data_IF_313776511663
#
_entry.id   IF_313776511663
#
_cell.length_a   1.000
_cell.length_b   1.000
_cell.length_c   1.000
_cell.angle_alpha   90.00
_cell.angle_beta   90.00
_cell.angle_gamma   90.00
#
_symmetry.space_group_name_H-M   'P 1'
#
loop_
_entity.id
_entity.type
_entity.pdbx_description
1 polymer ?
#
# COMPACT_ATOMS: atom_id res chain seq x y z
N UNK A 1 -13.83 -59.28 -47.88
CA UNK A 1 -14.91 -58.85 -46.59
C UNK A 1 -15.32 -57.59 -46.21
N UNK A 2 -16.78 -57.58 -46.84
CA UNK A 2 -17.20 -56.36 -46.59
C UNK A 2 -18.23 -56.29 -45.44
N UNK A 3 -18.59 -55.00 -45.14
CA UNK A 3 -19.72 -54.58 -44.31
C UNK A 3 -19.51 -52.74 -44.20
N UNK A 4 -20.22 -51.79 -45.09
CA UNK A 4 -21.54 -51.97 -45.43
C UNK A 4 -22.69 -51.55 -44.51
N UNK A 5 -23.42 -50.75 -43.97
CA UNK A 5 -23.75 -49.63 -44.89
C UNK A 5 -24.80 -48.79 -43.72
N UNK A 6 -25.06 -47.44 -44.41
CA UNK A 6 -26.22 -46.42 -44.22
C UNK A 6 -25.70 -45.85 -42.37
N UNK A 7 -26.49 -44.56 -43.04
CA UNK A 7 -27.40 -43.49 -43.10
C UNK A 7 -27.78 -42.61 -42.31
N UNK A 8 -27.76 -40.88 -42.72
CA UNK A 8 -27.84 -40.05 -43.65
C UNK A 8 -27.98 -38.54 -43.21
N UNK A 9 -27.35 -37.82 -44.09
CA UNK A 9 -27.86 -36.20 -43.44
C UNK A 9 -28.54 -35.13 -44.57
N UNK A 10 -29.11 -34.77 -43.99
CA UNK A 10 -30.32 -34.03 -44.51
C UNK A 10 -29.77 -32.75 -44.94
N UNK A 11 -30.18 -32.13 -46.25
CA UNK A 11 -29.64 -30.53 -46.72
C UNK A 11 -31.21 -30.08 -47.09
N UNK A 12 -30.99 -29.04 -45.84
CA UNK A 12 -32.53 -27.98 -46.42
C UNK A 12 -31.99 -26.49 -46.22
N UNK A 13 -31.32 -25.91 -47.31
CA UNK A 13 -31.00 -24.64 -47.70
C UNK A 13 -32.36 -23.75 -47.78
N UNK A 14 -33.34 -22.89 -47.02
CA UNK A 14 -34.13 -21.73 -47.28
C UNK A 14 -33.31 -20.41 -46.55
N UNK A 15 -33.02 -19.53 -48.20
CA UNK A 15 -32.43 -18.37 -48.09
C UNK A 15 -33.90 -17.03 -47.13
N UNK A 16 -33.81 -16.44 -46.14
CA UNK A 16 -34.04 -15.08 -46.95
C UNK A 16 -33.01 -14.00 -46.42
N UNK A 17 -33.35 -12.82 -47.65
CA UNK A 17 -32.26 -11.99 -46.99
C UNK A 17 -33.25 -10.62 -47.25
N UNK A 18 -33.63 -9.78 -45.95
CA UNK A 18 -33.96 -8.61 -45.96
C UNK A 18 -33.07 -7.66 -46.19
N UNK A 19 -33.25 -6.52 -46.78
CA UNK A 19 -32.37 -5.60 -47.74
C UNK A 19 -32.08 -4.27 -46.39
N UNK A 20 -31.27 -3.60 -46.15
CA UNK A 20 -30.80 -2.38 -45.38
C UNK A 20 -31.28 -1.76 -46.26
N UNK A 21 -32.38 -0.97 -45.39
CA UNK A 21 -33.11 0.17 -45.56
C UNK A 21 -32.17 1.05 -45.32
N UNK A 22 -31.91 2.47 -46.68
CA UNK A 22 -31.04 3.27 -45.96
C UNK A 22 -32.54 4.44 -45.73
N UNK A 23 -31.96 5.17 -44.78
CA UNK A 23 -32.88 6.34 -44.62
C UNK A 23 -31.61 7.49 -43.81
N UNK A 24 -32.31 9.11 -44.73
CA UNK A 24 -30.86 9.78 -44.85
C UNK A 24 -31.28 11.13 -43.45
N UNK A 25 -30.43 11.76 -43.39
CA UNK A 25 -30.11 13.07 -42.68
C UNK A 25 -31.16 13.84 -42.82
N UNK A 26 -31.64 14.04 -41.76
CA UNK A 26 -32.37 15.13 -41.59
C UNK A 26 -32.09 16.27 -40.53
N UNK A 27 -31.94 17.87 -40.93
CA UNK A 27 -31.62 18.45 -39.49
C UNK A 27 -32.50 19.37 -39.21
N UNK A 28 -31.81 20.45 -38.02
CA UNK A 28 -32.85 21.11 -37.22
C UNK A 28 -33.54 21.00 -36.29
N UNK A 29 -33.85 21.93 -35.44
CA UNK A 29 -34.68 22.25 -34.08
C UNK A 29 -34.26 21.97 -32.69
N UNK A 30 -33.65 22.28 -31.87
CA UNK A 30 -33.76 23.17 -31.31
C UNK A 30 -33.53 22.79 -30.00
N UNK A 31 -32.69 22.94 -28.49
CA UNK A 31 -32.49 22.46 -27.21
C UNK A 31 -33.16 23.18 -26.29
N UNK A 32 -34.06 23.11 -25.72
CA UNK A 32 -34.46 24.29 -24.70
C UNK A 32 -33.02 24.01 -23.19
N UNK A 33 -32.84 24.54 -22.60
CA UNK A 33 -31.48 24.99 -21.42
C UNK A 33 -32.20 23.85 -19.98
N UNK A 34 -30.89 24.14 -19.48
CA UNK A 34 -30.59 23.37 -18.15
C UNK A 34 -31.17 25.11 -17.29
N UNK A 35 -32.47 24.26 -16.33
CA UNK A 35 -32.20 25.09 -15.07
C UNK A 35 -31.20 24.34 -13.88
N UNK A 36 -30.26 25.17 -12.73
CA UNK A 36 -29.78 25.08 -11.92
C UNK A 36 -30.72 25.22 -10.55
N UNK A 37 -30.46 24.98 -9.69
CA UNK A 37 -30.84 24.87 -8.06
C UNK A 37 -30.11 24.45 -6.98
N UNK A 38 -29.33 25.08 -6.30
CA UNK A 38 -28.60 24.22 -5.22
C UNK A 38 -29.85 24.50 -3.96
N UNK A 39 -29.92 23.29 -3.22
CA UNK A 39 -29.40 23.69 -1.33
C UNK A 39 -28.69 22.39 -1.20
N UNK A 40 -27.24 22.75 -0.11
CA UNK A 40 -26.75 22.35 0.58
C UNK A 40 -26.96 22.10 2.04
N UNK A 41 -27.06 21.07 2.83
CA UNK A 41 -27.78 21.67 4.42
C UNK A 41 -26.51 21.05 4.94
N UNK A 42 -26.59 21.94 6.45
CA UNK A 42 -25.24 21.44 7.15
C UNK A 42 -25.80 21.59 8.52
N UNK A 43 -26.18 20.30 9.70
CA UNK A 43 -26.12 20.26 11.01
C UNK A 43 -24.75 19.71 11.82
N UNK A 44 -24.23 20.77 12.60
CA UNK A 44 -23.41 20.32 13.20
C UNK A 44 -24.08 19.21 14.63
N UNK A 45 -23.70 18.82 15.11
CA UNK A 45 -23.72 18.30 16.69
C UNK A 45 -23.12 18.00 17.79
N UNK A 46 -22.58 18.71 18.66
CA UNK A 46 -21.47 18.81 19.94
C UNK A 46 -22.23 18.10 21.38
N UNK A 47 -20.93 17.03 21.57
CA UNK A 47 -21.81 16.40 23.09
C UNK A 47 -20.40 16.36 23.86
N UNK A 48 -20.22 16.85 24.98
CA UNK A 48 -19.22 16.52 26.28
C UNK A 48 -19.69 16.31 27.39
N UNK A 49 -19.20 14.97 28.04
CA UNK A 49 -18.94 14.92 29.54
C UNK A 49 -18.11 14.20 30.06
N UNK A 50 -17.61 14.71 31.43
CA UNK A 50 -16.31 14.25 32.23
C UNK A 50 -16.67 12.83 32.93
N UNK A 51 -15.52 12.58 33.06
CA UNK A 51 -15.23 12.04 34.53
C UNK A 51 -13.45 11.98 34.90
N UNK A 52 -13.10 12.67 35.33
CA UNK A 52 -11.89 12.32 36.43
C UNK A 52 -11.70 12.13 37.57
N UNK A 53 -11.08 11.33 37.98
CA UNK A 53 -10.38 11.22 39.74
C UNK A 53 -8.99 10.93 39.92
N UNK A 54 -8.57 12.00 40.95
CA UNK A 54 -7.32 11.67 41.41
C UNK A 54 -7.07 10.58 42.86
N UNK A 55 -6.02 10.72 43.07
CA UNK A 55 -5.40 10.13 44.25
C UNK A 55 -4.05 9.41 44.44
N UNK A 56 -3.29 10.61 44.66
CA UNK A 56 -1.65 10.58 45.30
C UNK A 56 -1.01 9.31 46.20
N UNK A 57 -0.26 8.95 45.98
CA UNK A 57 0.83 8.69 46.74
C UNK A 57 2.14 8.16 46.39
N UNK A 58 3.47 8.78 46.80
CA UNK A 58 4.78 8.13 46.26
C UNK A 58 5.55 7.41 47.28
N UNK A 59 6.19 6.44 47.43
CA UNK A 59 7.31 6.28 47.66
C UNK A 59 8.59 5.08 46.89
N UNK A 60 9.70 5.18 46.71
CA UNK A 60 10.69 4.06 45.91
C UNK A 60 10.53 2.77 46.62
N UNK A 61 10.77 1.70 46.12
CA UNK A 61 12.27 1.21 46.77
C UNK A 61 12.78 -0.22 45.70
N UNK A 62 13.83 0.10 45.83
CA UNK A 62 14.42 -1.50 44.51
C UNK A 62 13.73 -2.87 44.35
N UNK A 63 14.49 -3.16 43.30
CA UNK A 63 14.72 -4.75 42.97
C UNK A 63 14.04 -6.07 43.90
N UNK A 64 13.35 -6.71 43.13
CA UNK A 64 13.35 -8.29 42.99
C UNK A 64 12.85 -8.72 42.06
N UNK A 65 13.43 -9.94 41.49
CA UNK A 65 13.16 -10.59 40.03
C UNK A 65 12.15 -11.92 40.98
N UNK A 66 11.06 -11.61 41.17
CA UNK A 66 9.91 -12.85 41.53
C UNK A 66 8.75 -12.73 40.07
N UNK A 67 8.64 -13.65 39.65
CA UNK A 67 7.48 -13.91 38.90
C UNK A 67 5.70 -13.86 39.69
N UNK A 68 5.43 -12.29 40.08
CA UNK A 68 4.25 -12.33 40.25
C UNK A 68 2.93 -13.07 39.34
N UNK A 69 2.03 -13.35 39.46
CA UNK A 69 0.79 -14.40 39.10
C UNK A 69 -0.05 -13.09 38.42
N UNK A 70 -1.01 -13.00 37.33
CA UNK A 70 -1.66 -12.19 36.47
C UNK A 70 -2.52 -11.16 37.47
N UNK A 71 -2.66 -10.17 37.80
CA UNK A 71 -3.38 -9.49 38.06
C UNK A 71 -3.81 -9.18 36.88
N UNK A 72 -5.07 -8.90 36.49
CA UNK A 72 -6.10 -8.82 35.10
C UNK A 72 -5.63 -7.02 34.23
N UNK A 73 -5.40 -7.07 33.46
CA UNK A 73 -5.26 -5.62 32.79
C UNK A 73 -6.23 -4.83 32.31
N UNK A 74 -6.56 -4.12 33.30
CA UNK A 74 -8.42 -3.92 33.70
C UNK A 74 -8.65 -2.89 32.29
N UNK A 75 -7.70 -2.44 31.79
CA UNK A 75 -7.39 -1.86 30.62
C UNK A 75 -7.24 -2.51 29.63
N UNK A 76 -8.37 -2.53 28.40
CA UNK A 76 -7.59 -3.79 26.92
C UNK A 76 -6.53 -2.65 26.69
N UNK A 77 -5.31 -3.41 26.35
CA UNK A 77 -4.11 -2.55 25.84
C UNK A 77 -4.43 -2.84 24.19
N UNK A 78 -4.48 -1.38 24.33
CA UNK A 78 -5.50 -1.18 22.71
C UNK A 78 -5.13 -1.76 21.02
N UNK A 79 -4.06 -2.35 21.19
CA UNK A 79 -3.40 -3.26 19.95
C UNK A 79 -2.81 -4.65 20.43
N UNK A 80 -3.13 -5.50 21.30
CA UNK A 80 -2.87 -6.60 21.89
C UNK A 80 -3.96 -7.73 21.40
N UNK A 81 -3.50 -8.19 20.17
CA UNK A 81 -4.50 -9.08 19.12
C UNK A 81 -4.67 -10.01 19.77
N UNK A 82 -6.04 -11.07 19.82
CA UNK A 82 -6.28 -11.70 20.69
C UNK A 82 -5.83 -12.97 19.79
N UNK A 83 -5.82 -14.44 21.15
CA UNK A 83 -5.75 -15.29 20.56
C UNK A 83 -6.53 -16.64 20.20
N UNK A 84 -7.33 -15.96 19.40
CA UNK A 84 -8.37 -16.72 19.27
C UNK A 84 -8.22 -18.12 18.47
N UNK A 85 -9.45 -19.16 18.15
CA UNK A 85 -9.19 -20.32 17.43
C UNK A 85 -8.60 -20.31 15.85
N UNK A 86 -8.33 -21.27 15.16
CA UNK A 86 -7.97 -20.97 13.58
C UNK A 86 -9.03 -21.25 13.04
N UNK A 87 -9.80 -20.19 12.51
CA UNK A 87 -11.15 -20.39 11.15
C UNK A 87 -9.77 -20.44 9.89
N UNK A 88 -9.84 -21.84 9.24
CA UNK A 88 -9.53 -22.30 8.10
C UNK A 88 -10.46 -21.64 7.14
N UNK A 89 -11.92 -21.19 6.92
CA UNK A 89 -12.86 -20.85 6.21
C UNK A 89 -12.34 -19.68 5.44
N UNK A 90 -11.79 -18.77 6.57
CA UNK A 90 -11.12 -17.28 6.74
C UNK A 90 -9.60 -17.40 6.17
N UNK A 91 -8.83 -18.66 6.52
CA UNK A 91 -7.37 -18.66 5.84
C UNK A 91 -7.57 -18.35 4.07
N UNK A 92 -8.54 -19.68 3.77
CA UNK A 92 -8.80 -19.79 2.55
C UNK A 92 -9.43 -18.77 1.58
N UNK A 93 -10.50 -17.82 2.42
CA UNK A 93 -10.55 -16.27 2.15
C UNK A 93 -9.68 -15.32 1.68
N UNK A 94 -9.07 -15.45 2.82
CA UNK A 94 -7.64 -14.00 2.77
C UNK A 94 -6.51 -14.67 2.02
N UNK A 95 -6.57 -15.67 1.26
CA UNK A 95 -5.53 -15.90 0.26
C UNK A 95 -5.78 -15.75 -0.82
N UNK A 96 -7.29 -16.35 -1.42
CA UNK A 96 -8.23 -15.59 -2.47
C UNK A 96 -7.80 -13.94 -2.80
N UNK A 97 -8.15 -13.40 -1.32
CA UNK A 97 -8.09 -12.01 -1.50
C UNK A 97 -6.66 -11.57 -2.06
N UNK A 98 -5.32 -12.15 -1.25
CA UNK A 98 -3.98 -12.20 -1.32
C UNK A 98 -3.51 -12.06 -2.84
N UNK A 99 -4.55 -13.36 -3.87
CA UNK A 99 -3.59 -13.91 -4.68
C UNK A 99 -4.48 -13.34 -5.92
N UNK A 100 -5.66 -12.64 -5.92
CA UNK A 100 -6.69 -11.29 -6.40
C UNK A 100 -5.81 -9.72 -6.26
N UNK A 101 -5.22 -9.49 -4.91
CA UNK A 101 -4.94 -8.71 -5.39
C UNK A 101 -2.84 -8.44 -5.90
N UNK A 102 -2.53 -9.79 -5.54
CA UNK A 102 -1.11 -9.84 -6.19
C UNK A 102 -1.42 -9.93 -7.80
N UNK A 103 -2.46 -10.25 -8.64
CA UNK A 103 -2.83 -10.35 -9.77
C UNK A 103 -3.42 -8.84 -10.73
N UNK A 104 -4.00 -8.11 -9.59
CA UNK A 104 -4.39 -7.19 -9.74
C UNK A 104 -5.93 -7.39 -10.53
N UNK A 105 -6.51 -8.42 -10.79
CA UNK A 105 -7.78 -8.57 -10.72
C UNK A 105 -8.75 -9.64 -9.89
N UNK A 106 -10.21 -9.26 -9.96
CA UNK A 106 -10.75 -9.65 -9.11
C UNK A 106 -11.91 -10.75 -10.14
N UNK A 107 -11.83 -11.90 -9.64
CA UNK A 107 -12.86 -12.80 -10.60
C UNK A 107 -13.46 -13.66 -9.16
N UNK A 108 -15.15 -13.11 -9.69
CA UNK A 108 -16.12 -13.62 -8.81
C UNK A 108 -16.33 -14.69 -8.90
N UNK A 109 -15.89 -15.88 -8.09
CA UNK A 109 -16.38 -17.59 -8.77
C UNK A 109 -17.64 -18.05 -8.49
N UNK A 110 -18.80 -16.74 -8.83
CA UNK A 110 -19.92 -16.97 -8.71
C UNK A 110 -21.05 -17.26 -9.71
N UNK A 111 -21.46 -18.48 -9.42
CA UNK A 111 -21.72 -19.29 -10.46
C UNK A 111 -23.22 -18.23 -11.66
N UNK A 112 -23.23 -17.32 -11.50
CA UNK A 112 -24.01 -15.79 -12.26
C UNK A 112 -23.48 -15.56 -12.85
N UNK A 113 -22.19 -15.69 -13.01
CA UNK A 113 -20.87 -15.05 -13.88
C UNK A 113 -21.95 -14.59 -15.37
N UNK A 114 -22.26 -13.19 -15.78
CA UNK A 114 -23.15 -12.84 -16.87
C UNK A 114 -21.90 -13.28 -18.03
N UNK A 115 -23.08 -14.30 -19.13
CA UNK A 115 -22.53 -14.49 -19.95
C UNK A 115 -21.65 -13.66 -21.06
N UNK A 116 -20.40 -13.53 -21.38
CA UNK A 116 -20.08 -12.78 -21.78
C UNK A 116 -19.59 -13.07 -23.54
N UNK A 117 -20.41 -12.79 -24.83
CA UNK A 117 -19.70 -13.57 -25.38
C UNK A 117 -18.88 -12.31 -25.81
N UNK A 118 -17.53 -13.02 -27.31
CA UNK A 118 -16.53 -12.74 -27.79
C UNK A 118 -17.35 -11.25 -29.07
N UNK A 119 -16.55 -10.40 -29.48
CA UNK A 119 -17.26 -9.40 -30.27
C UNK A 119 -16.55 -8.45 -30.79
N UNK A 120 -16.46 -8.52 -32.65
CA UNK A 120 -15.88 -8.34 -33.33
C UNK A 120 -16.43 -6.31 -33.29
N UNK A 121 -15.14 -5.60 -32.73
CA UNK A 121 -16.02 -3.71 -32.94
C UNK A 121 -15.06 -3.19 -34.08
N UNK A 122 -15.27 -3.30 -35.44
CA UNK A 122 -14.48 -2.54 -36.46
C UNK A 122 -13.64 -3.70 -36.93
N UNK A 123 -12.47 -3.54 -36.96
CA UNK A 123 -11.03 -4.23 -36.83
C UNK A 123 -10.90 -5.01 -36.25
N UNK A 124 -11.39 -4.49 -34.76
CA UNK A 124 -11.09 -5.01 -33.06
C UNK A 124 -11.58 -6.27 -32.80
N UNK A 125 -10.87 -7.36 -32.31
CA UNK A 125 -12.10 -8.63 -31.52
C UNK A 125 -11.83 -8.47 -30.67
N UNK A 126 -12.63 -8.48 -29.83
CA UNK A 126 -12.86 -8.84 -28.55
C UNK A 126 -13.20 -10.09 -27.72
N UNK A 127 -12.53 -10.63 -27.31
CA UNK A 127 -12.44 -12.26 -26.59
C UNK A 127 -13.08 -12.00 -25.43
N UNK A 128 -13.23 -13.43 -24.80
CA UNK A 128 -14.21 -13.36 -23.63
C UNK A 128 -13.45 -12.71 -22.24
N UNK A 129 -12.19 -13.50 -22.41
CA UNK A 129 -11.02 -13.05 -21.09
C UNK A 129 -10.43 -11.65 -21.17
N UNK A 130 -10.41 -10.78 -22.66
CA UNK A 130 -10.72 -9.26 -22.44
C UNK A 130 -11.39 -8.49 -22.13
N UNK A 131 -12.65 -9.22 -22.18
CA UNK A 131 -13.92 -8.37 -22.11
C UNK A 131 -14.43 -8.39 -20.03
N UNK A 132 -13.85 -9.74 -19.98
CA UNK A 132 -13.65 -9.69 -18.50
C UNK A 132 -12.81 -8.86 -17.69
N UNK A 133 -11.41 -9.06 -18.21
CA UNK A 133 -10.53 -7.61 -17.57
C UNK A 133 -10.51 -6.44 -17.73
N UNK A 134 -11.61 -5.91 -18.67
CA UNK A 134 -12.21 -4.67 -19.10
C UNK A 134 -12.89 -3.99 -18.62
N UNK A 135 -13.92 -5.05 -17.80
CA UNK A 135 -15.19 -4.64 -17.46
C UNK A 135 -14.41 -4.94 -15.32
N UNK A 136 -14.22 -5.79 -15.14
CA UNK A 136 -12.72 -5.39 -13.93
C UNK A 136 -12.02 -3.76 -13.47
N UNK A 137 -11.36 -3.86 -14.83
CA UNK A 137 -10.84 -2.41 -14.56
C UNK A 137 -11.06 -1.25 -14.67
N UNK A 138 -12.63 -1.15 -15.70
CA UNK A 138 -13.45 -0.50 -15.17
C UNK A 138 -13.93 -0.14 -13.72
N UNK A 139 -14.58 -1.55 -13.21
CA UNK A 139 -15.38 -1.42 -11.57
C UNK A 139 -13.73 -1.05 -10.86
N UNK A 140 -12.51 -0.91 -10.95
CA UNK A 140 -11.50 -0.78 -9.68
C UNK A 140 -11.15 0.38 -10.35
N UNK A 141 -10.95 1.42 -11.72
CA UNK A 141 -9.91 2.21 -12.16
C UNK A 141 -11.25 3.63 -12.45
N UNK A 142 -12.45 3.21 -12.64
CA UNK A 142 -13.95 4.16 -13.00
C UNK A 142 -13.05 3.99 -14.77
N UNK A 143 -14.20 4.77 -15.38
CA UNK A 143 -14.40 5.17 -16.81
C UNK A 143 -13.46 5.89 -17.51
N UNK A 144 -12.76 6.61 -16.42
CA UNK A 144 -11.75 7.58 -17.06
C UNK A 144 -10.35 7.61 -16.80
N UNK A 145 -9.52 6.09 -15.94
CA UNK A 145 -8.23 5.70 -16.48
C UNK A 145 -7.99 4.65 -17.90
N UNK A 146 -8.47 5.45 -18.45
CA UNK A 146 -7.70 4.75 -20.28
C UNK A 146 -6.44 4.31 -20.35
N UNK A 147 -5.41 4.45 -19.43
CA UNK A 147 -4.00 4.39 -19.75
C UNK A 147 -4.21 3.33 -18.81
N UNK A 148 -4.21 3.62 -17.65
CA UNK A 148 -4.84 2.06 -16.34
C UNK A 148 -5.34 0.93 -17.28
N UNK A 149 -6.62 1.07 -17.74
CA UNK A 149 -7.28 0.09 -18.03
C UNK A 149 -7.03 -0.55 -19.65
N UNK A 150 -5.73 -0.09 -20.38
CA UNK A 150 -5.18 -0.50 -21.50
C UNK A 150 -4.32 -1.25 -21.09
N UNK A 151 -3.32 -0.52 -19.82
CA UNK A 151 -2.48 -1.70 -19.65
C UNK A 151 -2.83 -2.46 -18.11
N UNK A 152 -4.11 -2.57 -17.74
CA UNK A 152 -4.50 -4.35 -17.29
C UNK A 152 -4.91 -5.22 -18.11
N UNK A 153 -5.56 -4.73 -19.42
CA UNK A 153 -6.23 -5.63 -20.69
C UNK A 153 -4.76 -6.16 -21.44
N UNK A 154 -3.73 -5.60 -21.38
CA UNK A 154 -2.09 -5.72 -22.36
C UNK A 154 -2.72 -5.75 -23.22
N UNK A 155 -3.52 -6.35 -24.18
CA UNK A 155 -3.69 -6.78 -25.52
C UNK A 155 -4.50 -5.85 -26.12
N UNK A 156 -5.04 -4.77 -25.84
CA UNK A 156 -6.00 -3.43 -26.34
C UNK A 156 -5.27 -2.32 -25.75
N UNK A 157 -5.12 -0.80 -27.22
CA UNK A 157 -4.53 0.01 -27.04
C UNK A 157 -5.92 0.90 -26.16
N UNK A 158 -5.02 2.21 -25.76
CA UNK A 158 -5.90 2.96 -25.12
C UNK A 158 -7.36 3.93 -26.15
N UNK A 159 -6.89 3.54 -27.52
CA UNK A 159 -7.57 4.12 -28.60
C UNK A 159 -9.15 3.04 -28.61
N UNK A 160 -9.15 1.77 -28.68
CA UNK A 160 -9.16 0.39 -29.13
C UNK A 160 -10.39 0.43 -27.55
N UNK A 161 -9.56 0.78 -26.52
CA UNK A 161 -10.28 0.86 -24.99
C UNK A 161 -11.44 1.65 -25.10
N UNK A 162 -10.92 2.81 -25.26
CA UNK A 162 -11.89 4.33 -24.87
C UNK A 162 -12.90 4.18 -26.50
N UNK A 163 -12.53 3.18 -27.73
CA UNK A 163 -13.88 2.91 -28.47
C UNK A 163 -14.92 2.04 -27.86
N UNK A 164 -14.24 1.12 -27.76
CA UNK A 164 -15.05 0.27 -26.64
C UNK A 164 -16.19 0.69 -25.61
N UNK A 165 -15.72 1.61 -24.87
CA UNK A 165 -16.72 2.47 -24.18
C UNK A 165 -17.62 3.34 -24.45
N UNK A 166 -17.32 4.03 -25.89
CA UNK A 166 -17.83 4.75 -26.37
C UNK A 166 -19.20 3.87 -27.26
N UNK A 167 -18.47 2.49 -27.90
CA UNK A 167 -20.10 1.61 -27.93
C UNK A 167 -20.82 1.47 -27.02
N UNK A 168 -20.43 0.95 -25.73
CA UNK A 168 -20.81 0.67 -24.42
C UNK A 168 -21.87 1.92 -23.89
N UNK A 169 -21.36 3.31 -24.29
CA UNK A 169 -22.55 4.31 -24.05
C UNK A 169 -23.36 4.71 -25.04
N UNK A 170 -23.11 4.38 -26.30
CA UNK A 170 -24.17 4.43 -27.37
C UNK A 170 -24.78 3.42 -27.49
N UNK A 171 -25.08 2.55 -26.76
CA UNK A 171 -25.81 1.33 -26.56
C UNK A 171 -26.38 1.92 -25.06
N UNK A 172 -25.91 2.06 -24.77
CA UNK A 172 -26.90 2.35 -22.99
C UNK A 172 -27.97 3.48 -23.73
N UNK A 173 -27.73 4.84 -24.52
CA UNK A 173 -28.44 5.65 -24.97
C UNK A 173 -29.08 5.23 -25.94
N UNK A 174 -28.96 3.90 -26.53
CA UNK A 174 -30.37 4.04 -27.86
C UNK A 174 -31.04 3.12 -26.84
N UNK A 175 -30.77 2.30 -26.25
CA UNK A 175 -31.89 1.59 -25.01
C UNK A 175 -32.35 2.00 -24.08
N UNK A 176 -31.90 3.57 -23.63
CA UNK A 176 -33.06 4.60 -23.30
C UNK A 176 -34.15 5.07 -23.81
N UNK A 177 -33.67 5.26 -25.18
CA UNK A 177 -34.85 5.62 -26.23
C UNK A 177 -35.73 4.96 -26.44
N UNK A 178 -35.61 3.73 -26.87
CA UNK A 178 -35.83 2.55 -27.34
C UNK A 178 -36.97 1.82 -25.93
N UNK A 179 -36.50 2.00 -24.75
CA UNK A 179 -36.89 1.48 -23.23
C UNK A 179 -36.75 2.65 -22.22
N UNK A 180 -38.17 3.00 -21.73
CA UNK A 180 -38.28 4.59 -20.95
C UNK A 180 -37.42 3.62 -19.34
N UNK A 181 -37.07 2.28 -19.28
CA UNK A 181 -36.59 2.38 -17.73
C UNK A 181 -34.99 2.02 -18.23
N UNK A 182 -33.99 2.24 -17.35
CA UNK A 182 -32.79 1.95 -17.45
C UNK A 182 -32.29 0.47 -17.48
N UNK A 183 -31.37 0.34 -18.01
CA UNK A 183 -30.69 -1.47 -18.08
C UNK A 183 -30.51 -2.26 -16.71
N UNK A 184 -30.55 -1.07 -15.36
CA UNK A 184 -30.23 -1.83 -14.39
C UNK A 184 -31.09 -0.58 -13.79
N UNK A 185 -32.29 -0.65 -12.97
CA UNK A 185 -33.23 0.25 -11.63
C UNK A 185 -32.73 -0.04 -10.21
N UNK A 186 -32.67 1.13 -9.73
CA UNK A 186 -31.89 1.60 -8.42
C UNK A 186 -32.36 0.08 -7.81
N UNK A 187 -33.32 -0.38 -7.09
CA UNK A 187 -33.77 -1.22 -6.56
C UNK A 187 -32.83 -2.82 -7.03
N UNK A 188 -32.22 -2.99 -8.42
CA UNK A 188 -31.80 -3.89 -8.81
C UNK A 188 -30.18 -4.05 -8.44
N UNK A 189 -29.66 -2.68 -8.51
CA UNK A 189 -28.51 -2.71 -7.74
C UNK A 189 -28.58 -3.23 -6.26
N UNK A 190 -27.45 -4.49 -5.83
CA UNK A 190 -27.91 -4.99 -4.74
C UNK A 190 -27.21 -3.82 -3.67
N UNK A 191 -28.13 -3.86 -2.84
CA UNK A 191 -27.74 -2.64 -1.59
C UNK A 191 -26.79 -2.95 -0.83
N UNK A 192 -25.64 -1.98 -0.12
CA UNK A 192 -24.51 -2.29 0.40
C UNK A 192 -25.05 -3.49 1.68
N UNK A 193 -24.58 -4.63 2.01
CA UNK A 193 -25.23 -5.39 2.96
C UNK A 193 -24.13 -5.08 3.96
N UNK A 194 -24.94 -4.47 4.97
CA UNK A 194 -24.28 -4.36 6.20
C UNK A 194 -23.85 -5.81 6.91
N UNK A 195 -23.16 -5.80 6.99
CA UNK A 195 -22.18 -6.98 8.13
C UNK A 195 -22.89 -6.73 9.49
N UNK A 196 -23.44 -7.52 9.69
CA UNK A 196 -23.93 -7.43 11.61
C UNK A 196 -22.70 -7.28 12.20
N UNK A 197 -22.78 -6.43 13.12
CA UNK A 197 -21.40 -6.23 14.74
C UNK A 197 -20.96 -7.60 14.57
N UNK A 198 -22.18 -8.41 15.07
CA UNK A 198 -21.84 -9.84 15.49
C UNK A 198 -20.64 -10.86 14.12
N UNK A 199 -20.74 -10.42 12.70
CA UNK A 199 -19.87 -11.16 12.16
C UNK A 199 -18.66 -10.57 12.32
N UNK A 200 -18.27 -9.20 12.04
CA UNK A 200 -17.55 -8.16 11.92
C UNK A 200 -16.58 -8.74 12.94
N UNK A 201 -16.81 -8.95 14.53
CA UNK A 201 -16.33 -9.28 15.57
C UNK A 201 -16.03 -10.82 14.97
N UNK A 202 -16.39 -11.93 14.59
CA UNK A 202 -16.14 -12.81 14.34
C UNK A 202 -15.31 -12.99 13.23
N UNK A 203 -14.98 -11.81 12.24
CA UNK A 203 -13.94 -11.97 11.49
C UNK A 203 -12.78 -11.11 11.96
N UNK A 204 -13.02 -10.22 12.97
CA UNK A 204 -12.15 -9.83 13.58
C UNK A 204 -11.05 -10.42 14.50
N UNK A 205 -11.73 -11.37 15.36
CA UNK A 205 -11.19 -12.41 16.51
C UNK A 205 -10.53 -13.61 15.15
N UNK A 206 -10.74 -13.87 14.16
CA UNK A 206 -10.38 -14.81 13.31
C UNK A 206 -8.97 -13.76 12.52
N UNK A 207 -9.00 -12.72 11.86
CA UNK A 207 -8.02 -11.71 12.00
C UNK A 207 -6.76 -11.53 12.52
N UNK A 208 -7.36 -11.89 13.89
CA UNK A 208 -6.18 -11.75 14.75
C UNK A 208 -5.60 -12.74 15.69
N UNK A 209 -6.38 -14.00 15.59
CA UNK A 209 -6.16 -15.24 15.54
C UNK A 209 -5.15 -15.85 14.65
N UNK A 210 -4.92 -15.43 13.42
CA UNK A 210 -4.14 -15.89 12.06
C UNK A 210 -2.66 -14.56 12.47
N UNK A 211 -2.93 -13.70 12.58
CA UNK A 211 -2.06 -12.81 12.35
C UNK A 211 -0.76 -13.17 13.96
N UNK A 212 -1.48 -13.09 15.14
CA UNK A 212 -0.83 -13.70 16.25
C UNK A 212 -0.42 -15.44 15.85
N UNK A 213 -0.72 -16.01 15.03
CA UNK A 213 0.23 -17.26 14.56
C UNK A 213 1.03 -17.00 13.62
N UNK A 214 1.12 -15.96 12.53
CA UNK A 214 2.06 -15.35 11.63
C UNK A 214 3.26 -15.00 12.24
N UNK A 215 2.64 -13.86 13.35
CA UNK A 215 4.12 -13.30 13.95
C UNK A 215 4.78 -14.03 14.80
N UNK A 216 4.48 -15.03 15.32
CA UNK A 216 5.25 -16.65 15.47
C UNK A 216 5.74 -17.16 14.90
N UNK A 217 5.65 -17.45 13.77
CA UNK A 217 6.40 -18.26 12.60
C UNK A 217 7.17 -17.27 12.19
N UNK A 218 7.31 -15.98 12.54
CA UNK A 218 8.30 -15.06 11.92
C UNK A 218 9.51 -14.91 12.78
N UNK A 219 8.96 -14.74 14.30
CA UNK A 219 9.77 -14.79 15.44
C UNK A 219 11.14 -15.94 15.33
N UNK A 220 10.00 -16.98 15.04
CA UNK A 220 10.70 -18.54 15.30
C UNK A 220 11.84 -18.74 13.84
N UNK A 221 11.57 -18.15 12.62
CA UNK A 221 12.05 -17.84 11.49
C UNK A 221 13.18 -17.01 11.88
N UNK A 222 13.62 -15.81 12.56
CA UNK A 222 14.53 -14.69 13.20
C UNK A 222 15.06 -15.04 13.77
N UNK A 223 14.75 -15.62 15.02
CA UNK A 223 15.02 -16.68 16.14
C UNK A 223 15.93 -17.72 15.68
N UNK A 224 15.32 -18.95 14.31
CA UNK A 224 16.67 -19.63 13.95
C UNK A 224 17.18 -19.55 12.71
N UNK A 225 17.55 -17.95 12.44
CA UNK A 225 18.60 -17.58 11.31
C UNK A 225 19.40 -16.69 12.05
N UNK A 226 19.28 -16.31 13.50
CA UNK A 226 19.99 -15.19 13.92
C UNK A 226 20.66 -15.77 15.48
N UNK A 227 19.64 -16.89 16.27
CA UNK A 227 20.00 -16.69 17.68
C UNK A 227 19.56 -15.64 18.13
N UNK A 228 20.39 -16.30 19.39
CA UNK A 228 20.25 -14.77 20.44
C UNK A 228 20.58 -13.51 19.93
N UNK A 229 20.56 -12.97 19.13
CA UNK A 229 20.80 -11.65 18.40
C UNK A 229 19.54 -11.45 17.15
N UNK A 230 18.59 -12.45 17.08
CA UNK A 230 17.50 -11.57 16.00
C UNK A 230 16.50 -10.83 16.66
N UNK A 231 16.66 -10.35 18.12
CA UNK A 231 15.39 -9.14 18.13
C UNK A 231 16.73 -7.57 18.65
N UNK A 232 17.20 -7.37 17.97
CA UNK A 232 18.00 -6.01 18.71
C UNK A 232 17.07 -4.96 19.02
N UNK A 233 17.38 -5.21 20.65
CA UNK A 233 16.52 -4.60 21.46
C UNK A 233 18.08 -3.27 21.97
N UNK A 234 17.86 -2.27 22.50
CA UNK A 234 18.56 -1.37 23.14
C UNK A 234 19.88 -1.76 24.26
N UNK A 235 19.89 -3.11 24.68
CA UNK A 235 20.79 -3.85 25.37
C UNK A 235 21.66 -4.59 24.50
N UNK A 236 20.93 -5.04 23.22
CA UNK A 236 21.80 -5.95 22.67
C UNK A 236 22.33 -4.71 21.67
N UNK A 237 21.68 -3.94 21.26
CA UNK A 237 22.79 -2.74 19.80
C UNK A 237 24.18 -2.17 21.19
N UNK A 238 24.09 -2.07 21.96
CA UNK A 238 25.06 -1.21 23.10
C UNK A 238 26.27 -2.11 23.03
N UNK A 239 25.72 -3.54 22.84
CA UNK A 239 26.80 -4.43 22.47
C UNK A 239 27.59 -4.48 21.66
N UNK A 240 26.91 -5.16 20.45
CA UNK A 240 27.55 -5.28 19.32
C UNK A 240 27.94 -3.51 18.39
N UNK A 241 27.52 -2.68 19.10
CA UNK A 241 28.29 -1.47 18.86
C UNK A 241 29.70 -0.74 19.68
N UNK A 242 30.02 -2.05 20.31
CA UNK A 242 31.38 -2.22 21.41
C UNK A 242 32.24 -3.03 20.24
N UNK A 243 31.51 -3.90 20.15
CA UNK A 243 32.30 -5.14 18.93
C UNK A 243 32.36 -6.20 19.92
N UNK A 244 31.38 -6.35 20.90
CA UNK A 244 30.82 -7.45 21.93
C UNK A 244 30.28 -8.79 20.65
N UNK A 245 31.00 -9.77 20.59
CA UNK A 245 30.40 -10.78 20.05
C UNK A 245 29.51 -11.30 20.67
N UNK A 246 28.14 -10.77 19.92
CA UNK A 246 27.11 -11.42 20.81
C UNK A 246 26.46 -13.28 20.64
N UNK A 247 26.61 -13.22 19.54
CA UNK A 247 27.28 -14.94 19.28
C UNK A 247 28.37 -15.09 18.73
N UNK A 248 28.95 -16.19 19.12
CA UNK A 248 30.02 -17.10 18.52
C UNK A 248 30.09 -17.52 17.19
N UNK A 249 31.08 -16.32 16.12
CA UNK A 249 30.94 -17.00 15.04
C UNK A 249 29.77 -16.41 13.42
N UNK A 250 29.13 -15.71 14.07
CA UNK A 250 28.45 -14.86 13.31
C UNK A 250 28.79 -13.60 13.26
N UNK A 251 29.27 -13.82 12.05
CA UNK A 251 29.67 -11.86 10.98
C UNK A 251 28.29 -10.87 11.11
N UNK A 252 28.57 -10.32 11.41
CA UNK A 252 27.61 -8.90 11.43
C UNK A 252 27.72 -8.05 10.51
N UNK A 253 27.64 -7.77 8.80
CA UNK A 253 27.91 -7.04 8.63
C UNK A 253 27.33 -5.84 8.71
N UNK A 254 26.15 -5.50 9.17
CA UNK A 254 25.43 -4.29 9.42
C UNK A 254 26.10 -3.34 10.37
N UNK A 255 26.99 -4.13 11.78
CA UNK A 255 27.42 -3.29 12.62
C UNK A 255 28.53 -2.13 11.91
N UNK A 256 29.78 -2.91 10.91
CA UNK A 256 30.28 -2.21 10.27
C UNK A 256 29.94 -1.29 9.84
N UNK A 257 28.63 -0.84 9.87
CA UNK A 257 28.33 0.36 8.27
C UNK A 257 27.08 1.41 9.64
N UNK A 258 26.43 0.29 10.11
CA UNK A 258 25.50 1.22 11.53
C UNK A 258 25.63 1.56 12.73
N UNK A 259 25.89 2.23 13.81
CA UNK A 259 25.67 2.66 14.98
C UNK A 259 24.30 2.16 15.54
N UNK A 260 24.20 1.00 15.55
CA UNK A 260 22.35 0.61 15.95
C UNK A 260 21.89 1.14 17.20
N UNK A 261 22.23 1.82 18.83
CA UNK A 261 22.18 2.41 19.25
C UNK A 261 21.45 3.53 19.15
N UNK A 262 21.89 3.93 17.60
CA UNK A 262 21.57 5.20 17.10
C UNK A 262 20.24 5.14 16.33
N UNK A 263 20.40 3.79 15.63
CA UNK A 263 19.21 3.41 14.86
C UNK A 263 17.43 3.33 15.84
N UNK A 264 17.96 2.74 17.02
CA UNK A 264 17.11 2.54 17.83
C UNK A 264 16.15 3.97 18.95
N UNK A 265 17.58 4.81 18.93
CA UNK A 265 16.86 5.69 19.44
C UNK A 265 16.60 6.93 18.65
N UNK A 266 16.57 7.03 17.49
CA UNK A 266 15.64 7.77 16.10
C UNK A 266 14.10 6.71 16.16
N UNK A 267 14.35 5.53 16.49
CA UNK A 267 12.91 4.85 16.59
C UNK A 267 11.93 5.37 17.65
N UNK A 268 12.87 5.42 18.56
CA UNK A 268 12.37 6.18 20.49
C UNK A 268 12.43 7.60 20.72
N UNK A 269 12.90 8.05 19.80
CA UNK A 269 12.25 9.96 19.98
C UNK A 269 12.18 10.37 18.55
N UNK A 270 11.89 9.99 17.86
CA UNK A 270 11.53 10.57 16.23
C UNK A 270 10.29 9.74 15.53
N UNK A 271 10.73 8.65 15.35
CA UNK A 271 9.62 7.21 14.60
C UNK A 271 8.89 7.23 14.99
N UNK A 272 8.57 6.88 16.26
CA UNK A 272 7.64 6.53 17.55
C UNK A 272 7.14 6.99 18.82
N UNK A 273 7.37 8.34 18.26
CA UNK A 273 7.28 9.44 19.54
C UNK A 273 6.20 10.24 19.28
N UNK A 274 5.23 10.11 18.33
CA UNK A 274 4.17 10.71 18.05
C UNK A 274 3.01 11.48 19.29
N UNK A 275 2.52 12.53 19.26
CA UNK A 275 1.16 13.10 20.25
C UNK A 275 0.74 12.27 20.28
N UNK A 276 -0.37 11.18 18.89
CA UNK A 276 -1.43 10.65 19.27
C UNK A 276 -1.00 9.28 19.91
N UNK A 277 -1.10 8.34 20.78
CA UNK A 277 -1.29 7.02 21.30
C UNK A 277 -0.68 6.40 20.16
N UNK A 278 -1.43 6.12 19.35
CA UNK A 278 -1.73 5.07 18.49
C UNK A 278 -0.95 5.06 17.88
N UNK A 279 0.44 6.09 17.48
CA UNK A 279 1.57 6.06 16.64
C UNK A 279 2.65 6.56 18.03
N UNK A 280 2.40 6.24 18.78
CA UNK A 280 3.37 6.60 20.31
C UNK A 280 3.98 5.22 20.76
N UNK A 281 5.18 4.79 20.32
CA UNK A 281 5.79 3.27 21.51
C UNK A 281 5.25 3.17 22.71
N UNK A 282 5.61 3.70 23.63
CA UNK A 282 4.84 3.92 25.14
C UNK A 282 3.75 3.26 25.16
N UNK A 283 2.46 3.48 24.47
CA UNK A 283 1.33 4.03 24.79
C UNK A 283 0.59 2.53 24.27
N UNK A 284 1.97 1.68 23.54
CA UNK A 284 1.61 0.48 22.63
C UNK A 284 1.95 -0.81 23.45
N UNK A 285 2.88 -1.11 23.82
CA UNK A 285 3.86 -1.93 25.21
C UNK A 285 5.18 -1.00 25.88
N UNK A 286 5.28 -1.77 27.32
CA UNK A 286 6.54 -1.30 28.16
C UNK A 286 7.38 -1.40 27.99
N UNK A 287 8.04 -1.59 26.51
CA UNK A 287 9.18 -1.96 25.93
C UNK A 287 9.64 -0.84 24.84
N UNK A 288 10.75 -0.42 25.27
CA UNK A 288 11.13 0.57 24.63
C UNK A 288 11.71 -0.10 23.01
N UNK A 289 11.55 0.44 21.74
CA UNK A 289 12.04 -0.09 20.26
C UNK A 289 12.73 -0.50 19.67
N UNK A 290 12.72 -1.91 19.76
CA UNK A 290 13.96 -2.94 18.69
C UNK A 290 13.69 -3.03 17.79
N UNK A 291 14.97 -3.68 16.50
CA UNK A 291 14.23 -4.08 15.27
C UNK A 291 15.02 -5.08 15.38
N UNK A 292 14.36 -6.05 14.27
CA UNK A 292 14.71 -7.43 13.79
C UNK A 292 16.18 -7.34 13.17
N UNK A 293 17.28 -8.33 13.13
CA UNK A 293 18.60 -8.51 13.10
C UNK A 293 18.22 -8.54 10.97
N UNK A 294 16.77 -8.85 10.71
CA UNK A 294 17.10 -9.22 9.06
C UNK A 294 16.87 -7.57 8.26
N UNK A 295 16.15 -6.88 9.22
CA UNK A 295 15.56 -5.55 9.11
C UNK A 295 17.12 -4.90 8.80
N UNK A 296 17.75 -5.08 9.22
CA UNK A 296 19.29 -4.57 9.73
C UNK A 296 20.27 -5.10 8.25
N UNK A 297 20.26 -6.53 8.88
CA UNK A 297 20.72 -7.15 6.98
C UNK A 297 20.10 -6.52 5.43
N UNK A 298 18.80 -5.99 5.45
CA UNK A 298 17.99 -5.49 4.34
C UNK A 298 18.37 -3.88 4.55
N UNK A 299 18.71 -3.19 5.31
CA UNK A 299 19.21 -1.79 5.14
C UNK A 299 20.63 -1.67 4.74
N UNK A 300 21.39 -2.51 5.50
CA UNK A 300 23.20 -2.77 5.06
C UNK A 300 23.02 -3.30 4.01
N UNK A 301 22.48 -4.15 2.98
CA UNK A 301 22.08 -4.71 1.81
C UNK A 301 21.23 -3.55 0.92
N UNK A 302 20.66 -2.62 1.25
CA UNK A 302 20.46 -1.34 0.04
C UNK A 302 21.24 -0.09 0.71
N UNK A 303 21.72 -0.18 1.21
CA UNK A 303 22.92 0.49 1.61
C UNK A 303 24.19 0.68 0.26
N UNK A 304 24.33 -0.64 0.45
CA UNK A 304 25.79 -1.38 -0.46
C UNK A 304 25.48 -1.36 -1.86
N UNK A 305 23.59 -1.80 -1.67
CA UNK A 305 23.44 -1.68 -3.72
C UNK A 305 23.56 -0.52 -3.79
N UNK A 306 23.09 1.06 -3.40
CA UNK A 306 22.69 2.24 -3.54
C UNK A 306 24.07 2.90 -4.31
N UNK A 307 24.77 2.60 -3.20
CA UNK A 307 26.51 3.06 -3.18
C UNK A 307 27.11 2.34 -4.00
N UNK A 308 27.25 1.35 -4.23
CA UNK A 308 27.23 0.44 -5.13
C UNK A 308 27.10 1.25 -7.11
N UNK A 309 25.82 1.14 -6.98
CA UNK A 309 24.96 1.99 -8.25
C UNK A 309 25.52 3.57 -8.36
N UNK A 310 25.61 4.22 -6.78
CA UNK A 310 26.06 5.28 -7.70
C UNK A 310 27.79 5.56 -8.11
N UNK A 311 28.16 4.89 -6.76
CA UNK A 311 30.25 4.44 -7.76
C UNK A 311 30.21 3.88 -9.04
N UNK A 312 29.60 3.25 -9.27
CA UNK A 312 29.10 2.88 -11.06
C UNK A 312 29.41 3.61 -11.67
N UNK A 313 27.55 4.22 -11.53
CA UNK A 313 27.42 5.74 -12.44
C UNK A 313 28.47 6.85 -12.67
N UNK A 314 28.51 7.16 -11.14
CA UNK A 314 29.94 8.50 -11.17
C UNK A 314 30.80 8.24 -12.31
N UNK A 315 31.37 6.55 -12.21
CA UNK A 315 32.87 6.32 -12.54
C UNK A 315 32.26 6.36 -14.29
N UNK A 316 31.47 6.31 -14.64
CA UNK A 316 30.66 5.97 -16.21
C UNK A 316 31.02 7.61 -17.08
N UNK A 317 29.83 8.59 -16.07
CA UNK A 317 29.62 9.11 -16.62
C UNK A 317 31.29 10.39 -16.47
N UNK A 318 31.59 10.17 -15.19
CA UNK A 318 33.16 10.93 -15.47
C UNK A 318 34.09 10.05 -16.70
N UNK A 319 34.11 8.68 -16.97
CA UNK A 319 35.01 8.52 -18.36
C UNK A 319 34.27 9.06 -19.33
N UNK A 320 33.04 8.80 -19.55
CA UNK A 320 32.11 9.68 -21.06
C UNK A 320 33.15 11.05 -21.08
N UNK A 321 33.04 12.10 -20.10
CA UNK A 321 33.40 13.32 -20.34
C UNK A 321 34.71 13.44 -20.26
N UNK A 322 35.15 12.36 -19.63
CA UNK A 322 37.42 12.26 -20.14
C UNK A 322 37.44 12.47 -21.34
N UNK A 323 36.76 11.14 -21.76
CA UNK A 323 37.22 10.65 -23.30
C UNK A 323 36.51 11.32 -24.02
N UNK A 324 35.49 12.17 -24.03
CA UNK A 324 34.74 13.32 -24.99
C UNK A 324 35.67 14.69 -24.88
N UNK A 325 36.38 14.96 -23.83
CA UNK A 325 37.32 16.14 -23.21
C UNK A 325 38.59 16.35 -24.00
N UNK A 326 39.36 14.57 -24.14
CA UNK A 326 40.10 14.20 -24.43
C UNK A 326 40.76 14.42 -26.18
N UNK A 327 39.86 13.81 -26.47
CA UNK A 327 39.43 14.23 -27.91
C UNK A 327 40.08 15.63 -28.41
N UNK A 328 38.87 16.74 -27.57
CA UNK A 328 39.79 18.08 -28.19
C UNK A 328 40.83 18.70 -27.50
N UNK A 329 41.43 17.93 -25.87
CA UNK A 329 42.34 18.73 -25.35
C UNK A 329 42.91 17.37 -24.71
N UNK A 330 44.27 17.05 -25.22
CA UNK A 330 44.64 15.99 -24.93
C UNK A 330 45.52 15.76 -23.19
N UNK A 331 45.40 16.97 -23.12
CA UNK A 331 46.29 17.32 -21.61
C UNK A 331 45.01 16.91 -20.80
N UNK A 332 43.56 17.10 -20.79
CA UNK A 332 42.78 16.69 -19.62
C UNK A 332 43.01 15.18 -19.10
N UNK A 333 43.38 16.02 -17.46
CA UNK A 333 43.58 15.03 -16.24
C UNK A 333 41.89 13.97 -16.16
N UNK A 334 42.33 13.16 -15.77
CA UNK A 334 41.58 12.12 -15.35
C UNK A 334 41.32 11.91 -13.95
N UNK A 335 40.56 12.66 -13.72
CA UNK A 335 40.02 13.35 -12.47
C UNK A 335 38.30 13.38 -12.51
N UNK A 336 37.99 12.37 -11.22
CA UNK A 336 35.85 13.01 -11.36
C UNK A 336 36.42 13.75 -10.65
N UNK A 337 35.34 14.74 -10.43
CA UNK A 337 34.18 15.79 -10.39
C UNK A 337 33.19 15.72 -9.26
N UNK A 338 33.03 16.58 -8.37
CA UNK A 338 31.88 16.98 -7.67
C UNK A 338 30.56 16.63 -9.02
N UNK A 339 30.33 17.27 -10.43
CA UNK A 339 29.88 17.27 -10.96
C UNK A 339 29.24 16.28 -11.59
N UNK A 340 29.90 15.10 -11.55
CA UNK A 340 30.21 13.84 -12.17
C UNK A 340 29.00 13.08 -11.25
N UNK A 341 29.45 13.56 -10.02
CA UNK A 341 28.53 12.74 -8.71
C UNK A 341 27.20 13.36 -8.69
N UNK A 342 26.95 15.09 -8.95
CA UNK A 342 25.24 15.53 -9.24
C UNK A 342 25.25 14.67 -10.34
N UNK A 343 25.60 14.80 -11.71
CA UNK A 343 25.12 14.40 -12.90
C UNK A 343 24.62 12.70 -12.63
N UNK A 344 25.22 11.97 -11.61
CA UNK A 344 25.02 10.43 -10.85
C UNK A 344 23.71 10.75 -10.24
N UNK A 345 23.89 11.64 -9.77
CA UNK A 345 22.57 11.42 -8.64
C UNK A 345 21.49 11.65 -8.90
N UNK A 346 21.34 13.40 -9.89
CA UNK A 346 19.96 13.46 -11.13
C UNK A 346 20.09 11.99 -11.90
N UNK A 347 20.57 11.35 -12.50
CA UNK A 347 20.81 10.25 -13.39
C UNK A 347 20.23 9.11 -12.90
N UNK A 348 20.21 8.90 -11.37
CA UNK A 348 19.85 7.51 -11.09
C UNK A 348 18.01 7.81 -9.77
N UNK A 349 17.23 9.42 -10.32
CA UNK A 349 16.66 9.72 -9.57
C UNK A 349 16.52 9.90 -8.38
N UNK A 350 17.95 10.15 -7.78
CA UNK A 350 18.00 10.57 -6.55
C UNK A 350 17.92 11.94 -6.04
N UNK A 351 17.15 12.18 -4.33
CA UNK A 351 17.53 13.34 -4.26
C UNK A 351 18.63 13.88 -3.76
N UNK A 352 19.30 14.80 -3.71
CA UNK A 352 20.46 15.82 -3.76
C UNK A 352 20.70 16.23 -2.12
N UNK A 353 19.50 16.45 -1.36
CA UNK A 353 19.46 17.01 -0.13
C UNK A 353 17.86 16.50 0.74
N UNK A 354 18.58 16.14 1.83
CA UNK A 354 17.79 15.64 2.91
C UNK A 354 17.33 16.32 3.77
N UNK A 355 17.42 17.43 4.31
CA UNK A 355 17.39 18.45 4.87
C UNK A 355 15.70 18.84 4.67
N UNK A 356 15.38 18.60 3.72
CA UNK A 356 13.69 18.55 3.10
C UNK A 356 13.12 17.92 3.75
N UNK A 357 13.22 17.00 4.52
CA UNK A 357 12.77 15.92 5.07
C UNK A 357 13.02 16.11 6.12
N UNK A 358 13.90 15.96 6.19
CA UNK A 358 14.14 16.44 8.54
C UNK A 358 13.10 17.68 8.97
N UNK A 359 13.62 18.95 8.35
CA UNK A 359 12.72 20.48 8.05
C UNK A 359 11.02 19.82 8.65
N UNK A 360 10.74 18.79 7.45
CA UNK A 360 9.37 18.91 7.71
C UNK A 360 9.10 17.49 8.80
N UNK A 361 10.10 17.07 9.25
CA UNK A 361 9.96 15.67 10.36
C UNK A 361 8.67 15.86 11.07
N UNK A 362 9.32 16.92 12.12
CA UNK A 362 8.87 16.82 13.34
C UNK A 362 6.92 17.27 13.15
N UNK A 363 6.70 17.96 12.13
CA UNK A 363 4.98 17.82 11.47
C UNK A 363 4.50 16.60 10.91
N UNK A 364 5.37 16.18 10.20
CA UNK A 364 4.68 14.49 9.40
C UNK A 364 4.69 13.92 10.47
N UNK A 365 5.39 13.64 11.38
CA UNK A 365 5.38 12.51 12.89
C UNK A 365 4.45 13.21 13.64
N UNK A 366 3.87 14.25 14.01
CA UNK A 366 3.13 14.77 14.90
C UNK A 366 3.90 15.03 16.21
N UNK A 367 5.42 15.02 16.16
CA UNK A 367 6.21 15.14 17.58
C UNK A 367 5.88 16.32 18.02
N UNK A 368 5.91 16.35 19.55
CA UNK A 368 5.60 17.38 20.16
C UNK A 368 6.99 17.70 20.50
N UNK A 369 7.54 19.24 20.80
CA UNK A 369 8.80 19.45 20.34
C UNK A 369 8.82 20.93 21.31
N UNK A 370 9.73 20.70 22.20
CA UNK A 370 9.98 22.07 23.71
C UNK A 370 11.42 22.66 22.99
N UNK A 371 11.76 23.79 23.70
CA UNK A 371 13.17 23.99 23.23
C UNK A 371 13.93 24.09 24.42
N UNK A 372 13.78 22.83 25.40
CA UNK A 372 14.66 21.78 25.98
C UNK A 372 13.76 20.82 26.61
N UNK A 373 14.89 19.49 26.69
CA UNK A 373 13.84 19.07 26.96
C UNK A 373 13.10 18.69 28.34
N UNK A 374 12.02 17.84 28.76
CA UNK A 374 11.34 18.27 29.76
C UNK A 374 12.61 17.60 30.90
N UNK A 375 12.25 17.60 32.21
CA UNK A 375 12.36 16.48 32.84
C UNK A 375 11.69 15.56 33.50
N UNK A 376 11.77 14.37 33.99
CA UNK A 376 10.40 13.58 33.66
C UNK A 376 9.70 14.25 34.90
N UNK A 377 10.05 14.72 35.57
CA UNK A 377 8.54 15.00 36.65
C UNK A 377 7.91 16.98 36.12
N UNK A 378 8.43 17.16 34.94
CA UNK A 378 7.40 18.42 34.26
C UNK A 378 7.07 17.73 32.64
N UNK A 379 7.31 16.72 32.31
CA UNK A 379 6.33 16.05 31.34
C UNK A 379 5.02 15.60 31.39
N UNK A 380 4.23 16.97 31.25
CA UNK A 380 2.93 17.71 30.72
C UNK A 380 3.09 19.04 31.25
N UNK A 381 3.90 19.85 32.08
CA UNK A 381 3.98 21.74 32.04
C UNK A 381 4.26 22.06 31.12
N UNK A 382 4.93 21.45 30.53
CA UNK A 382 5.66 22.73 29.66
C UNK A 382 4.35 22.56 28.17
N UNK A 383 3.99 24.12 28.06
CA UNK A 383 3.82 23.63 26.39
C UNK A 383 4.46 23.85 25.25
N UNK A 384 3.87 22.78 23.92
CA UNK A 384 5.01 22.47 22.88
C UNK A 384 4.78 23.52 21.72
N UNK A 385 6.11 23.65 21.49
CA UNK A 385 6.41 24.76 20.30
C UNK A 385 5.28 24.96 18.71
N UNK A 386 4.97 26.06 18.00
CA UNK A 386 4.06 25.77 16.99
C UNK A 386 5.07 25.53 15.49
N UNK A 387 4.67 24.64 15.02
CA UNK A 387 5.21 24.39 14.20
C UNK A 387 5.76 24.90 12.89
N UNK A 388 5.11 26.10 13.04
CA UNK A 388 4.98 27.32 12.09
C UNK A 388 6.01 28.80 12.61
N UNK A 389 6.96 28.47 13.80
CA UNK A 389 7.85 29.66 14.39
C UNK A 389 9.03 29.58 14.14
N UNK A 390 9.06 28.09 13.37
CA UNK A 390 10.68 26.95 13.11
C UNK A 390 10.91 27.19 12.00
N UNK A 391 10.54 28.74 11.06
CA UNK A 391 11.11 28.77 9.39
C UNK A 391 12.47 30.29 9.75
N UNK A 392 12.80 30.59 11.14
CA UNK A 392 13.56 31.36 11.23
C UNK A 392 15.36 30.96 11.60
N UNK A 393 15.74 29.77 11.85
CA UNK A 393 16.60 29.24 11.81
C UNK A 393 17.34 28.10 11.18
#
# INVERSE_FOLDING_TARGET
MESETNYEPLDEDLSDTEQVGNLELGDDVLLPPLDEQYVADQTDASGSVYSEKEDETDQDNEDSSLKRRGEEDLAPRLFKRQKGVLNTEYLDLLNRDIEDAAQRVCFTDDSEETVLYPSQMGLTYWSIPEKKLFFEAIARLGQSDLPGIASRIGTKSEIEVNHYLDVLRRARLLRQRQVRRPAIEFPEIPAAVELSQQCCHALDEAADAISVRQERKEEQREESKWGDCWDISPRIARRIDKGETVVEGQDLPFSKLFNLHTWLRLSERIFMNSSIPSENWDSIDNRPPSIWATTFEDFHSLAVSITKRLVQTTIFLSESRIRAKKELVPTTREIIRAQDVEAAVSSLGLNHNSHQFWNKCARRLRLEVHEEPPQREEEGEREPLSYEERHLT
#
